data_IF_358527761573
#
_entry.id   IF_358527761573
#
_cell.length_a   1.000
_cell.length_b   1.000
_cell.length_c   1.000
_cell.angle_alpha   90.00
_cell.angle_beta   90.00
_cell.angle_gamma   90.00
#
_symmetry.space_group_name_H-M   'P 1'
#
loop_
_entity.id
_entity.type
_entity.pdbx_description
1 polymer ?
#
# COMPACT_ATOMS: atom_id res chain seq x y z
N UNK A 1 16.47 10.85 -6.42
CA UNK A 1 14.48 10.56 -5.74
C UNK A 1 14.70 11.19 -4.77
N UNK A 2 13.65 12.25 -4.36
CA UNK A 2 12.84 12.58 -2.93
C UNK A 2 12.06 11.73 -3.16
N UNK A 3 12.49 11.61 -0.74
CA UNK A 3 11.69 10.52 -0.53
C UNK A 3 9.70 10.49 -0.68
N UNK A 4 9.33 9.87 -0.66
CA UNK A 4 8.01 9.63 -0.80
C UNK A 4 7.45 10.10 0.72
N UNK A 5 6.65 11.31 0.53
CA UNK A 5 5.75 11.67 1.57
C UNK A 5 4.50 11.36 1.68
N UNK A 6 3.40 11.62 2.81
CA UNK A 6 2.24 11.75 3.47
C UNK A 6 1.38 12.77 2.11
N UNK A 7 2.51 14.16 1.70
CA UNK A 7 1.35 15.05 1.16
C UNK A 7 1.72 14.86 -0.65
N UNK A 8 2.25 13.97 -0.86
CA UNK A 8 2.09 13.15 -2.77
C UNK A 8 1.55 11.69 -2.10
N UNK A 9 1.34 11.17 -1.18
CA UNK A 9 0.83 9.93 -1.42
C UNK A 9 0.29 9.55 -0.21
N UNK A 10 -1.06 10.28 0.01
CA UNK A 10 -1.41 10.25 1.34
C UNK A 10 -1.84 9.43 1.69
N UNK A 11 -2.83 8.43 0.94
CA UNK A 11 -3.41 7.08 1.17
C UNK A 11 -2.58 5.92 1.10
N UNK A 12 -1.21 5.89 0.20
CA UNK A 12 -0.48 4.77 0.22
C UNK A 12 0.45 5.02 2.05
N UNK A 13 0.93 6.10 1.81
CA UNK A 13 1.80 6.76 3.23
C UNK A 13 0.72 5.78 4.42
N UNK A 14 -0.16 6.11 4.64
CA UNK A 14 -1.25 5.59 5.47
C UNK A 14 -1.24 4.25 5.85
N UNK A 15 -1.67 3.82 4.46
CA UNK A 15 -1.98 2.15 4.52
C UNK A 15 -0.58 1.52 4.98
N UNK A 16 0.53 2.14 4.50
CA UNK A 16 1.86 1.29 4.49
C UNK A 16 2.51 2.00 6.00
N UNK A 17 2.38 2.99 6.59
CA UNK A 17 2.76 3.56 7.51
C UNK A 17 2.02 3.48 8.93
N UNK A 18 0.88 2.72 8.86
CA UNK A 18 -0.19 2.65 9.89
C UNK A 18 -0.88 1.41 9.85
N UNK A 19 -0.96 0.85 9.31
CA UNK A 19 -1.27 -0.74 9.39
C UNK A 19 -0.30 -1.82 8.84
N UNK A 20 0.70 -1.63 7.79
CA UNK A 20 1.58 -2.29 7.35
C UNK A 20 2.73 -2.44 8.08
N UNK A 21 2.97 -1.62 9.43
CA UNK A 21 3.70 -1.11 9.92
C UNK A 21 4.56 -2.84 10.87
N UNK A 22 5.49 -2.65 11.42
CA UNK A 22 6.41 -3.73 12.24
C UNK A 22 5.62 -4.60 13.18
N UNK A 23 4.40 -3.76 13.78
CA UNK A 23 3.81 -4.74 14.52
C UNK A 23 2.24 -5.28 13.88
N UNK A 24 1.98 -4.91 12.44
CA UNK A 24 0.70 -5.50 11.98
C UNK A 24 0.22 -6.78 11.65
N UNK A 25 0.89 -7.52 12.45
CA UNK A 25 0.51 -8.88 12.65
C UNK A 25 -0.38 -9.27 14.35
N UNK A 26 0.51 -8.08 15.07
CA UNK A 26 -0.50 -8.64 16.43
C UNK A 26 -2.05 -7.59 16.05
N UNK A 27 -2.54 -7.41 14.63
CA UNK A 27 -3.62 -6.63 14.60
C UNK A 27 -4.23 -7.49 13.51
N UNK A 28 -3.55 -8.62 12.65
CA UNK A 28 -4.76 -9.55 12.30
C UNK A 28 -3.65 -9.80 10.52
N UNK A 29 -4.00 -10.54 9.96
CA UNK A 29 -3.23 -10.79 8.63
C UNK A 29 -3.19 -9.38 7.51
N UNK A 30 -2.08 -9.35 6.83
CA UNK A 30 -2.13 -8.58 5.60
C UNK A 30 -3.56 -8.10 4.90
N UNK A 31 -4.17 -8.77 4.55
CA UNK A 31 -5.57 -8.39 3.89
C UNK A 31 -6.70 -8.12 5.07
N UNK A 32 -6.31 -8.17 6.58
CA UNK A 32 -7.22 -7.86 7.46
C UNK A 32 -7.12 -6.61 7.90
N UNK A 33 -5.77 -5.85 7.28
CA UNK A 33 -5.41 -4.97 8.21
C UNK A 33 -5.58 -3.78 6.94
N UNK A 34 -5.49 -4.43 5.62
CA UNK A 34 -6.34 -3.59 4.35
C UNK A 34 -7.57 -3.51 4.61
N UNK A 35 -8.24 -4.28 4.78
CA UNK A 35 -9.89 -3.86 5.73
C UNK A 35 -9.83 -3.26 6.60
N UNK A 36 -9.05 -3.33 7.64
CA UNK A 36 -9.70 -2.04 8.66
C UNK A 36 -9.01 -0.91 8.00
N UNK A 37 -8.21 -0.88 7.20
CA UNK A 37 -7.92 0.94 6.28
C UNK A 37 -9.11 1.06 5.73
N UNK A 38 -10.33 0.42 4.97
CA UNK A 38 -11.14 0.39 3.91
C UNK A 38 -12.18 1.21 4.81
N UNK A 39 -11.86 0.57 6.16
CA UNK A 39 -13.18 0.70 7.31
C UNK A 39 -13.03 2.03 8.26
N UNK A 40 -11.45 2.03 8.42
CA UNK A 40 -11.45 3.45 9.23
C UNK A 40 -10.74 4.67 8.73
N UNK A 41 -10.36 4.59 7.16
CA UNK A 41 -10.04 5.63 6.82
C UNK A 41 -10.92 6.07 5.26
N UNK A 42 -11.79 6.25 5.46
CA UNK A 42 -13.42 6.34 4.24
C UNK A 42 -12.63 7.06 3.76
N UNK A 43 -11.92 8.30 3.93
CA UNK A 43 -11.39 10.03 3.23
C UNK A 43 -10.28 9.51 2.35
N UNK A 44 -9.19 8.13 2.54
CA UNK A 44 -8.58 7.88 1.79
C UNK A 44 -8.83 6.88 0.90
N UNK A 45 -9.54 5.96 1.10
CA UNK A 45 -9.41 4.81 0.68
C UNK A 45 -9.68 4.54 -0.87
N UNK A 46 -10.44 5.62 -1.08
CA UNK A 46 -10.99 5.55 -2.52
C UNK A 46 -10.01 6.02 -3.83
N UNK A 47 -8.93 6.57 -2.82
CA UNK A 47 -7.36 7.20 -3.44
C UNK A 47 -6.63 5.90 -3.64
N UNK A 48 -6.72 5.32 -2.62
CA UNK A 48 -5.36 4.06 -2.76
C UNK A 48 -5.30 3.68 -4.05
N UNK A 49 -6.46 3.23 -4.62
CA UNK A 49 -6.11 2.04 -6.17
C UNK A 49 -5.65 2.98 -7.36
N UNK A 50 -6.05 4.52 -7.42
CA UNK A 50 -5.02 5.54 -8.26
C UNK A 50 -3.42 5.90 -7.98
N UNK A 51 -3.39 6.07 -6.65
CA UNK A 51 -1.70 6.24 -6.07
C UNK A 51 -0.93 4.82 -6.22
N UNK A 52 -1.72 3.65 -5.62
CA UNK A 52 -0.95 2.46 -6.86
C UNK A 52 -0.45 2.51 -8.42
N UNK A 53 -1.88 2.52 -8.84
CA UNK A 53 -1.96 2.77 -10.43
C UNK A 53 -0.58 4.16 -10.96
N UNK A 54 -0.69 4.94 -9.85
CA UNK A 54 0.20 6.01 -10.53
C UNK A 54 2.03 5.27 -10.11
N UNK A 55 2.50 5.14 -8.74
CA UNK A 55 3.66 4.72 -8.82
C UNK A 55 4.02 3.05 -9.12
N UNK A 56 3.42 2.26 -9.84
CA UNK A 56 3.77 1.08 -11.21
C UNK A 56 4.14 1.65 -12.28
N UNK A 57 3.23 2.71 -12.82
CA UNK A 57 3.76 3.69 -14.22
C UNK A 57 5.31 4.27 -13.89
N UNK A 58 5.54 4.94 -12.47
CA UNK A 58 6.67 5.42 -12.13
C UNK A 58 7.77 4.77 -12.28
N UNK A 59 7.64 3.56 -11.62
CA UNK A 59 8.74 3.22 -10.65
C UNK A 59 8.67 1.99 -11.80
N UNK A 60 10.04 1.69 -12.69
CA UNK A 60 9.73 0.32 -13.51
C UNK A 60 10.39 -0.59 -13.36
N UNK A 61 10.78 -0.60 -11.40
CA UNK A 61 11.82 -2.20 -11.44
C UNK A 61 10.90 -2.71 -10.07
N UNK A 62 10.95 -3.95 -10.00
CA UNK A 62 10.80 -4.47 -8.69
C UNK A 62 11.75 -3.94 -7.11
N UNK A 63 12.38 -3.57 -7.33
CA UNK A 63 13.38 -3.18 -6.16
C UNK A 63 12.95 -1.77 -6.10
N UNK A 64 12.34 -0.79 -6.87
CA UNK A 64 12.20 0.34 -7.17
C UNK A 64 10.32 0.35 -6.58
N UNK A 65 10.54 -0.39 -6.57
CA UNK A 65 9.00 -0.65 -5.89
C UNK A 65 8.49 -1.15 -4.04
N UNK A 66 9.81 -1.90 -3.56
CA UNK A 66 10.17 -2.35 -2.95
C UNK A 66 10.76 -0.75 -2.22
N UNK A 67 11.87 -0.34 -2.58
CA UNK A 67 12.57 1.09 -1.76
C UNK A 67 11.33 1.82 -1.75
N UNK A 68 10.23 2.21 -2.61
CA UNK A 68 9.26 3.64 -2.43
C UNK A 68 8.43 2.59 -1.30
N UNK A 69 7.57 1.41 -1.23
CA UNK A 69 6.67 1.08 -0.18
C UNK A 69 7.61 1.17 1.18
N UNK A 70 8.85 1.08 1.34
CA UNK A 70 10.31 1.13 2.49
C UNK A 70 10.18 2.39 2.64
N UNK A 71 10.33 3.19 2.09
CA UNK A 71 10.34 4.92 1.93
C UNK A 71 8.86 5.37 2.83
N UNK A 72 7.89 4.84 2.44
CA UNK A 72 6.48 5.20 3.22
C UNK A 72 6.39 4.46 4.37
N UNK A 73 7.01 3.32 5.05
CA UNK A 73 6.99 2.62 6.29
C UNK A 73 6.51 1.67 6.13
N UNK A 74 6.00 1.17 5.49
CA UNK A 74 5.75 -0.66 5.07
C UNK A 74 7.20 -1.31 5.57
N UNK A 75 6.48 -2.17 6.50
CA UNK A 75 6.96 -3.33 7.27
C UNK A 75 6.93 -4.41 6.97
N UNK A 76 5.97 -4.76 5.99
CA UNK A 76 5.83 -5.81 5.10
C UNK A 76 6.09 -5.97 3.75
N UNK A 77 6.82 -7.58 3.61
CA UNK A 77 7.10 -7.83 2.08
C UNK A 77 5.82 -8.34 1.64
N UNK A 78 6.30 -7.80 -0.22
CA UNK A 78 5.35 -9.17 -0.60
C UNK A 78 5.50 -10.62 -0.10
N UNK A 79 3.93 -11.21 -0.91
CA UNK A 79 3.87 -12.73 -0.53
C UNK A 79 5.07 -12.92 -1.58
N UNK A 80 5.99 -14.06 -0.67
CA UNK A 80 6.44 -15.17 -1.82
C UNK A 80 6.42 -15.48 -2.95
N UNK A 81 5.34 -15.65 -3.53
CA UNK A 81 4.26 -16.11 -4.79
C UNK A 81 4.11 -14.91 -5.60
N UNK A 82 4.70 -13.41 -5.15
CA UNK A 82 4.21 -12.46 -6.19
C UNK A 82 5.39 -11.32 -6.51
N UNK A 83 5.45 -10.69 -7.01
CA UNK A 83 6.39 -9.27 -7.25
C UNK A 83 5.40 -8.48 -6.38
N UNK A 84 6.40 -7.26 -5.85
CA UNK A 84 5.68 -5.75 -5.30
C UNK A 84 4.85 -5.48 -6.13
N UNK A 85 4.66 -5.33 -7.62
CA UNK A 85 3.90 -5.41 -8.48
C UNK A 85 2.54 -6.03 -8.66
N UNK A 86 2.81 -7.22 -8.45
CA UNK A 86 1.42 -8.01 -8.57
C UNK A 86 1.14 -7.75 -7.28
N UNK A 87 1.39 -7.43 -5.80
CA UNK A 87 1.14 -7.61 -4.62
C UNK A 87 0.09 -6.27 -4.34
N UNK A 88 0.73 -4.61 -4.92
CA UNK A 88 -0.17 -3.87 -5.37
C UNK A 88 -0.63 -3.59 -5.61
N UNK A 89 -0.83 -4.42 -6.92
CA UNK A 89 -2.14 -4.64 -7.87
C UNK A 89 -3.40 -5.25 -7.26
N UNK A 90 -3.20 -6.27 -6.42
CA UNK A 90 -4.15 -6.84 -5.52
C UNK A 90 -4.85 -6.38 -3.98
N UNK A 91 -3.78 -5.46 -4.21
CA UNK A 91 -4.09 -4.29 -3.23
C UNK A 91 -5.05 -3.16 -3.85
N UNK A 92 -4.58 -2.47 -4.82
CA UNK A 92 -5.61 -1.57 -5.18
C UNK A 92 -6.92 -2.47 -6.00
N UNK A 93 -6.58 -3.71 -6.37
CA UNK A 93 -8.44 -4.30 -6.90
C UNK A 93 -9.06 -4.59 -5.97
N UNK A 94 -8.31 -4.92 -4.39
CA UNK A 94 -9.03 -5.07 -3.33
C UNK A 94 -9.83 -3.78 -2.72
N UNK A 95 -9.03 -3.38 -2.60
CA UNK A 95 -9.51 -1.54 -2.38
C UNK A 95 -10.90 -1.03 -3.54
N UNK A 96 -10.36 -1.01 -4.34
CA UNK A 96 -11.34 -0.61 -5.62
C UNK A 96 -12.39 -1.71 -5.39
N UNK A 97 -12.47 -2.74 -5.13
CA UNK A 97 -13.78 -3.67 -5.18
C UNK A 97 -14.66 -3.09 -3.76
N UNK A 98 -13.97 -2.82 -2.44
CA UNK A 98 -14.82 -2.32 -1.53
C UNK A 98 -15.17 -0.31 -1.07
N UNK A 99 -14.50 0.15 -2.40
CA UNK A 99 -15.15 1.92 -2.04
C UNK A 99 -15.99 2.22 -3.57
N UNK A 100 -16.24 0.68 -4.41
CA UNK A 100 -17.25 1.33 -5.50
C UNK A 100 -18.89 1.45 -5.43
#
# INVERSE_FOLDING_TARGET
MTAASEAEWPALWHLMGAYLHQDFDAFGTIDENIDLFVVDSPDLAPALPSEIDRALRALPTEAALEAFVDDLGCQVRAPDNLTYREWLTRIADRVRAATA
#
